data_IF_270413539178
#
_entry.id   IF_270413539178
#
_cell.length_a   1.000
_cell.length_b   1.000
_cell.length_c   1.000
_cell.angle_alpha   90.00
_cell.angle_beta   90.00
_cell.angle_gamma   90.00
#
_symmetry.space_group_name_H-M   'P 1'
#
loop_
_entity.id
_entity.type
_entity.pdbx_description
1 polymer ?
#
# COMPACT_ATOMS: atom_id res chain seq x y z
N UNK A 1 14.84 -26.07 -4.18
CA UNK A 1 13.60 -26.89 -5.10
C UNK A 1 12.41 -27.17 -3.68
N UNK A 2 12.80 -28.18 -2.84
CA UNK A 2 12.56 -29.01 -1.20
C UNK A 2 11.09 -27.72 -1.21
N UNK A 3 11.13 -26.72 -1.11
CA UNK A 3 10.22 -25.47 -0.27
C UNK A 3 9.40 -24.94 -1.72
N UNK A 4 9.38 -25.27 -3.13
CA UNK A 4 8.35 -25.01 -3.83
C UNK A 4 7.70 -26.10 -3.97
N UNK A 5 8.59 -27.53 -3.73
CA UNK A 5 7.44 -28.74 -3.68
C UNK A 5 6.96 -28.42 -3.10
N UNK A 6 7.05 -28.21 -1.62
CA UNK A 6 5.96 -28.09 -0.63
C UNK A 6 4.59 -27.12 -0.84
N UNK A 7 5.35 -26.66 -1.04
CA UNK A 7 4.52 -25.10 -1.60
C UNK A 7 3.14 -25.58 -2.73
N UNK A 8 3.74 -25.69 -3.23
CA UNK A 8 2.89 -26.81 -5.09
C UNK A 8 1.99 -27.59 -4.30
N UNK A 9 2.61 -28.34 -3.45
CA UNK A 9 1.64 -29.31 -2.79
C UNK A 9 0.53 -29.29 -1.87
N UNK A 10 1.08 -27.82 -1.27
CA UNK A 10 -0.08 -27.31 -0.29
C UNK A 10 -1.20 -26.77 -1.06
N UNK A 11 -0.66 -25.75 -2.06
CA UNK A 11 -1.65 -25.00 -2.83
C UNK A 11 -2.72 -26.44 -3.72
N UNK A 12 -2.29 -27.32 -3.73
CA UNK A 12 -2.84 -28.35 -4.49
C UNK A 12 -3.85 -29.21 -3.67
N UNK A 13 -3.36 -28.95 -2.43
CA UNK A 13 -4.82 -29.84 -1.42
C UNK A 13 -5.59 -28.76 -1.11
N UNK A 14 -5.10 -27.19 -1.44
CA UNK A 14 -6.61 -26.57 -1.42
C UNK A 14 -7.21 -26.39 -2.03
N UNK A 15 -6.95 -26.54 -3.83
CA UNK A 15 -7.72 -26.42 -4.93
C UNK A 15 -8.00 -28.42 -4.54
N UNK A 16 -7.86 -29.19 -4.54
CA UNK A 16 -8.33 -30.76 -4.25
C UNK A 16 -9.81 -30.40 -3.72
N UNK A 17 -9.39 -29.79 -2.56
CA UNK A 17 -10.33 -29.88 -1.26
C UNK A 17 -11.40 -28.93 -1.71
N UNK A 18 -11.33 -27.98 -2.19
CA UNK A 18 -12.21 -26.53 -2.87
C UNK A 18 -12.75 -26.97 -3.87
N UNK A 19 -12.50 -28.05 -4.96
CA UNK A 19 -12.82 -28.63 -6.47
C UNK A 19 -14.09 -29.52 -5.83
N UNK A 20 -14.10 -29.57 -4.41
CA UNK A 20 -15.46 -30.63 -3.70
C UNK A 20 -16.67 -29.36 -4.22
N UNK A 21 -16.45 -28.65 -3.78
CA UNK A 21 -18.04 -27.58 -3.87
C UNK A 21 -18.05 -27.15 -5.17
N UNK A 22 -17.54 -27.31 -5.82
CA UNK A 22 -18.00 -27.43 -7.22
C UNK A 22 -18.51 -28.08 -7.85
N UNK A 23 -17.81 -29.73 -7.43
CA UNK A 23 -18.26 -31.11 -7.75
C UNK A 23 -19.51 -30.98 -7.25
N UNK A 24 -20.07 -30.66 -5.65
CA UNK A 24 -21.41 -30.66 -5.13
C UNK A 24 -22.42 -29.56 -5.31
N UNK A 25 -22.03 -28.47 -5.69
CA UNK A 25 -22.81 -27.39 -6.28
C UNK A 25 -22.87 -27.58 -7.90
N UNK A 26 -22.58 -27.93 -8.45
CA UNK A 26 -22.70 -28.16 -9.84
C UNK A 26 -22.60 -29.84 -10.81
N UNK A 27 -23.32 -31.01 -9.83
CA UNK A 27 -23.29 -32.22 -10.47
C UNK A 27 -23.26 -32.32 -11.76
N UNK A 28 -24.10 -31.84 -12.69
CA UNK A 28 -24.32 -32.27 -14.08
C UNK A 28 -23.62 -31.78 -15.05
N UNK A 29 -22.82 -30.03 -14.59
CA UNK A 29 -21.85 -29.52 -15.52
C UNK A 29 -20.62 -29.91 -15.29
N UNK A 30 -20.20 -30.57 -16.38
CA UNK A 30 -18.65 -30.74 -16.19
C UNK A 30 -17.78 -30.39 -16.45
N UNK A 31 -18.37 -29.31 -17.71
CA UNK A 31 -17.21 -27.92 -18.20
C UNK A 31 -16.81 -27.00 -16.90
N UNK A 32 -17.69 -27.21 -15.83
CA UNK A 32 -17.20 -26.11 -14.83
C UNK A 32 -15.70 -26.94 -13.93
N UNK A 33 -16.02 -28.15 -13.83
CA UNK A 33 -14.78 -28.90 -13.04
C UNK A 33 -13.90 -28.61 -14.26
N UNK A 34 -14.39 -28.70 -15.59
CA UNK A 34 -12.95 -29.15 -16.09
C UNK A 34 -12.12 -27.29 -16.07
N UNK A 35 -12.96 -25.78 -16.54
CA UNK A 35 -12.24 -24.92 -16.17
C UNK A 35 -11.48 -24.20 -15.00
N UNK A 36 -12.56 -25.11 -13.96
CA UNK A 36 -11.41 -25.23 -12.65
C UNK A 36 -9.91 -25.53 -13.03
N UNK A 37 -10.29 -26.61 -13.02
CA UNK A 37 -8.91 -27.68 -13.44
C UNK A 37 -7.79 -26.68 -14.15
N UNK A 38 -8.51 -26.31 -15.41
CA UNK A 38 -7.52 -25.96 -16.35
C UNK A 38 -6.83 -24.35 -15.65
N UNK A 39 -7.36 -24.06 -15.07
CA UNK A 39 -7.67 -22.64 -13.90
C UNK A 39 -6.44 -23.18 -13.77
N UNK A 40 -6.33 -23.88 -12.18
CA UNK A 40 -5.60 -24.20 -11.28
C UNK A 40 -4.21 -24.51 -12.06
N UNK A 41 -3.98 -25.83 -13.38
CA UNK A 41 -2.93 -26.19 -13.70
C UNK A 41 -2.72 -25.16 -14.10
N UNK A 42 -3.22 -23.81 -15.26
CA UNK A 42 -2.40 -22.20 -15.26
C UNK A 42 -2.01 -21.79 -14.94
N UNK A 43 -2.32 -21.44 -13.31
CA UNK A 43 -1.76 -21.22 -12.05
C UNK A 43 -0.61 -21.92 -11.47
N UNK A 44 -0.64 -23.14 -11.56
CA UNK A 44 0.73 -23.82 -11.03
C UNK A 44 2.14 -23.71 -11.88
N UNK A 45 1.44 -23.87 -13.25
CA UNK A 45 3.00 -23.38 -14.19
C UNK A 45 3.28 -21.90 -14.19
N UNK A 46 2.46 -20.90 -13.92
CA UNK A 46 3.05 -19.55 -14.27
C UNK A 46 3.00 -19.25 -12.98
N UNK A 47 3.07 -19.92 -11.50
CA UNK A 47 4.06 -19.50 -10.28
C UNK A 47 5.25 -20.27 -10.67
N UNK A 48 5.37 -21.61 -10.93
CA UNK A 48 6.64 -22.43 -11.15
C UNK A 48 7.69 -21.34 -11.94
N UNK A 49 7.17 -21.10 -13.02
CA UNK A 49 7.72 -19.76 -13.96
C UNK A 49 8.40 -18.89 -13.27
N UNK A 50 7.33 -17.95 -12.45
CA UNK A 50 7.85 -16.64 -11.73
C UNK A 50 9.17 -17.87 -10.50
N UNK A 51 9.00 -18.66 -9.97
CA UNK A 51 10.19 -19.08 -9.15
C UNK A 51 11.18 -19.18 -10.17
N UNK A 52 10.75 -19.96 -10.71
CA UNK A 52 12.44 -20.46 -11.65
C UNK A 52 12.78 -19.05 -12.39
N UNK A 53 12.27 -17.84 -12.54
CA UNK A 53 12.99 -16.82 -13.16
C UNK A 53 12.83 -15.41 -11.78
N UNK A 54 12.88 -15.64 -11.08
CA UNK A 54 12.92 -14.97 -9.95
C UNK A 54 14.50 -14.59 -8.98
N UNK A 55 14.96 -13.42 -9.59
CA UNK A 55 15.76 -13.16 -8.88
C UNK A 55 15.44 -12.58 -7.61
N UNK A 56 16.55 -12.52 -6.27
CA UNK A 56 15.74 -11.42 -5.02
C UNK A 56 16.41 -10.11 -5.23
N UNK A 57 15.27 -10.18 -5.04
CA UNK A 57 15.18 -8.15 -4.39
C UNK A 57 14.48 -7.83 -6.11
N UNK A 58 14.22 -8.68 -7.03
CA UNK A 58 13.84 -7.89 -8.43
C UNK A 58 12.41 -8.20 -8.27
N UNK A 59 11.34 -6.71 -7.68
CA UNK A 59 10.02 -6.92 -7.65
C UNK A 59 9.62 -6.32 -9.22
N UNK A 60 10.21 -7.26 -10.35
CA UNK A 60 9.61 -6.86 -11.45
C UNK A 60 7.96 -7.16 -12.09
N UNK A 61 7.67 -6.34 -12.90
CA UNK A 61 6.26 -6.30 -13.52
C UNK A 61 5.90 -7.98 -13.35
N UNK A 62 6.46 -8.59 -14.16
CA UNK A 62 6.81 -10.18 -14.36
C UNK A 62 6.28 -10.77 -12.22
N UNK A 63 7.48 -10.58 -12.02
CA UNK A 63 6.87 -11.32 -10.25
C UNK A 63 5.81 -10.75 -9.60
N UNK A 64 5.17 -9.16 -9.93
CA UNK A 64 3.82 -8.81 -9.48
C UNK A 64 2.68 -9.52 -10.05
N UNK A 65 2.97 -10.13 -11.39
CA UNK A 65 1.86 -10.34 -11.91
C UNK A 65 2.07 -12.16 -11.24
N UNK A 66 2.60 -12.45 -11.32
CA UNK A 66 2.69 -13.95 -10.40
C UNK A 66 1.48 -13.98 -9.24
N UNK A 67 1.85 -12.88 -8.44
CA UNK A 67 1.57 -12.97 -6.91
C UNK A 67 0.14 -12.73 -7.25
N UNK A 68 0.01 -11.58 -8.31
CA UNK A 68 -1.62 -11.45 -8.75
C UNK A 68 -2.66 -12.28 -8.93
N UNK A 69 -1.97 -13.45 -9.23
CA UNK A 69 -2.69 -14.55 -10.17
C UNK A 69 -2.76 -15.53 -8.58
N UNK A 70 -1.77 -15.89 -8.33
CA UNK A 70 -1.59 -16.28 -6.91
C UNK A 70 -3.01 -16.03 -5.95
N UNK A 71 -2.91 -14.91 -5.93
CA UNK A 71 -3.70 -14.10 -4.83
C UNK A 71 -5.12 -14.18 -5.49
N UNK A 72 -5.37 -13.85 -6.45
CA UNK A 72 -6.82 -14.10 -7.40
C UNK A 72 -7.03 -15.42 -7.17
N UNK A 73 -6.22 -16.66 -7.42
CA UNK A 73 -6.91 -18.25 -7.24
C UNK A 73 -7.00 -18.39 -5.79
N UNK A 74 -6.26 -18.22 -4.65
CA UNK A 74 -5.84 -18.49 -3.31
C UNK A 74 -6.73 -17.99 -2.39
N UNK A 75 -6.88 -16.94 -2.50
CA UNK A 75 -7.84 -16.32 -1.72
C UNK A 75 -9.22 -16.58 -1.74
N UNK A 76 -10.36 -16.96 -2.75
CA UNK A 76 -11.22 -17.28 -2.85
C UNK A 76 -11.37 -18.81 -2.78
N UNK A 77 -10.25 -19.29 -2.85
CA UNK A 77 -10.28 -21.01 -2.41
C UNK A 77 -10.16 -21.28 -0.95
N UNK A 78 -9.36 -20.48 -0.13
CA UNK A 78 -9.69 -20.62 1.50
C UNK A 78 -11.02 -20.38 1.82
N UNK A 79 -11.71 -19.72 1.28
CA UNK A 79 -13.21 -18.79 1.68
C UNK A 79 -14.12 -20.51 1.48
N UNK A 80 -13.98 -21.00 0.43
CA UNK A 80 -14.37 -22.74 0.17
C UNK A 80 -13.73 -22.89 0.92
N UNK A 81 -12.64 -23.43 1.14
CA UNK A 81 -12.25 -24.45 2.15
C UNK A 81 -12.37 -23.82 3.51
N UNK A 82 -12.96 -22.98 3.98
CA UNK A 82 -13.29 -22.63 5.23
C UNK A 82 -14.11 -23.11 5.51
N UNK A 83 -15.64 -22.78 4.60
CA UNK A 83 -16.99 -23.04 4.34
C UNK A 83 -17.31 -24.61 4.69
N UNK A 84 -16.29 -25.08 4.19
CA UNK A 84 -16.67 -26.77 3.75
C UNK A 84 -15.89 -27.52 4.99
N UNK A 85 -14.92 -27.01 5.13
CA UNK A 85 -13.91 -27.77 6.06
C UNK A 85 -15.10 -27.22 7.34
N UNK A 86 -15.67 -25.94 7.89
CA UNK A 86 -16.41 -26.23 9.27
C UNK A 86 -17.86 -26.80 8.79
N UNK A 87 -17.93 -27.50 7.60
CA UNK A 87 -19.57 -28.26 7.89
C UNK A 87 -18.62 -29.85 7.75
N UNK A 88 -17.51 -29.97 7.44
CA UNK A 88 -17.29 -31.22 7.93
C UNK A 88 -16.82 -31.64 9.00
N UNK A 89 -16.28 -30.62 9.74
CA UNK A 89 -16.17 -30.84 11.25
C UNK A 89 -17.38 -31.14 11.97
N UNK A 90 -18.66 -29.66 11.84
CA UNK A 90 -20.38 -30.55 12.36
C UNK A 90 -20.46 -31.89 11.76
N UNK A 91 -20.59 -32.04 10.60
CA UNK A 91 -20.60 -33.73 10.20
C UNK A 91 -20.09 -34.76 11.42
N UNK A 92 -19.29 -34.46 11.72
CA UNK A 92 -18.39 -35.51 12.53
C UNK A 92 -18.95 -35.28 13.97
N UNK A 93 -19.13 -34.12 14.36
CA UNK A 93 -19.41 -33.89 15.79
C UNK A 93 -20.41 -34.38 15.76
N UNK A 94 -21.93 -34.06 14.55
CA UNK A 94 -23.42 -34.83 14.41
C UNK A 94 -23.08 -36.24 14.47
N UNK A 95 -22.14 -37.21 13.63
CA UNK A 95 -22.13 -38.65 13.54
C UNK A 95 -21.75 -39.07 14.66
N UNK A 96 -21.10 -38.71 15.58
CA UNK A 96 -20.73 -39.06 17.09
C UNK A 96 -21.51 -39.03 17.83
N UNK A 97 -22.28 -37.58 17.72
CA UNK A 97 -23.55 -37.49 18.90
C UNK A 97 -24.80 -38.38 18.77
N UNK A 98 -24.95 -38.67 17.16
CA UNK A 98 -26.17 -39.42 16.83
C UNK A 98 -25.81 -41.42 17.38
N UNK A 99 -24.21 -41.39 17.13
CA UNK A 99 -23.49 -42.75 17.73
C UNK A 99 -23.81 -43.29 18.92
N UNK A 100 -23.63 -41.78 19.46
CA UNK A 100 -23.50 -42.14 21.04
C UNK A 100 -25.15 -42.24 21.35
N UNK A 101 -25.83 -41.48 21.31
CA UNK A 101 -27.08 -41.50 21.69
C UNK A 101 -28.05 -42.60 20.58
N UNK A 102 -27.19 -43.41 20.09
CA UNK A 102 -28.08 -44.87 19.49
C UNK A 102 -29.64 -44.52 19.09
N UNK A 103 -29.16 -43.63 17.75
CA UNK A 103 -30.35 -43.16 17.14
C UNK A 103 -29.15 -43.94 16.12
N UNK A 104 -30.03 -44.44 14.89
CA UNK A 104 -29.66 -44.87 13.90
C UNK A 104 -29.20 -43.59 13.24
N UNK A 105 -28.30 -43.83 11.84
CA UNK A 105 -28.32 -42.90 11.38
C UNK A 105 -29.82 -42.02 10.26
N UNK A 106 -29.99 -40.51 11.12
CA UNK A 106 -30.79 -39.31 10.15
C UNK A 106 -29.96 -39.44 8.99
N UNK A 107 -31.32 -38.82 7.39
CA UNK A 107 -30.46 -38.85 6.63
C UNK A 107 -29.04 -38.11 6.32
N UNK A 108 -28.61 -38.67 5.76
CA UNK A 108 -27.31 -37.74 4.96
C UNK A 108 -27.93 -36.61 4.23
N UNK A 109 -27.70 -35.56 5.04
CA UNK A 109 -28.93 -33.76 4.03
C UNK A 109 -27.81 -34.07 2.97
N UNK A 110 -27.79 -33.82 1.82
CA UNK A 110 -27.43 -33.97 0.55
C UNK A 110 -27.10 -32.90 0.28
N UNK A 111 -28.62 -32.23 0.47
CA UNK A 111 -28.93 -30.81 0.03
C UNK A 111 -28.51 -29.76 0.84
N UNK A 112 -28.19 -29.94 2.16
CA UNK A 112 -27.19 -28.83 2.61
C UNK A 112 -25.65 -28.72 2.66
N UNK A 113 -25.47 -29.69 2.44
CA UNK A 113 -23.90 -29.84 1.33
C UNK A 113 -24.17 -28.95 0.30
N UNK A 114 -24.77 -29.07 -0.55
CA UNK A 114 -24.99 -28.51 -1.83
C UNK A 114 -25.36 -27.42 -1.35
N UNK A 115 -26.46 -26.62 -0.56
CA UNK A 115 -26.37 -25.13 0.10
C UNK A 115 -24.97 -24.47 0.37
N UNK A 116 -24.63 -25.29 1.42
CA UNK A 116 -23.03 -24.58 1.73
C UNK A 116 -22.28 -24.50 0.75
N UNK A 117 -22.07 -25.70 -0.09
CA UNK A 117 -20.88 -25.29 -1.52
C UNK A 117 -21.43 -24.09 -1.99
N UNK A 118 -22.56 -24.05 -2.37
CA UNK A 118 -23.38 -22.92 -3.38
C UNK A 118 -22.81 -21.39 -2.59
N UNK A 119 -23.22 -21.25 -1.20
CA UNK A 119 -23.63 -20.48 -0.20
C UNK A 119 -21.54 -20.46 -0.47
N UNK A 120 -20.64 -20.72 -0.04
CA UNK A 120 -19.36 -20.46 -0.12
C UNK A 120 -18.71 -20.14 -1.47
N UNK A 121 -19.15 -20.56 -2.89
CA UNK A 121 -18.77 -20.58 -3.89
C UNK A 121 -18.99 -18.70 -4.32
N UNK A 122 -20.53 -18.26 -4.03
CA UNK A 122 -21.19 -17.18 -3.87
C UNK A 122 -20.17 -15.98 -3.35
N UNK A 123 -20.22 -16.28 -2.25
CA UNK A 123 -19.32 -15.63 -1.00
C UNK A 123 -17.62 -15.22 -1.41
N UNK A 124 -17.38 -16.51 -2.11
CA UNK A 124 -15.94 -16.35 -2.51
C UNK A 124 -15.83 -15.63 -4.00
N UNK A 125 -16.95 -15.60 -4.76
CA UNK A 125 -17.05 -14.37 -5.50
C UNK A 125 -16.68 -13.05 -5.40
N UNK A 126 -16.89 -12.45 -4.33
CA UNK A 126 -16.92 -11.32 -3.74
C UNK A 126 -15.22 -10.82 -3.78
N UNK A 127 -14.38 -11.17 -3.11
CA UNK A 127 -12.90 -11.18 -3.27
C UNK A 127 -12.27 -11.68 -4.53
N UNK A 128 -12.76 -12.51 -5.08
CA UNK A 128 -12.38 -12.77 -6.25
C UNK A 128 -12.77 -11.77 -7.41
N UNK A 129 -13.66 -10.64 -7.19
CA UNK A 129 -14.40 -9.58 -8.51
C UNK A 129 -13.59 -8.78 -7.34
N UNK A 130 -13.44 -8.86 -6.43
CA UNK A 130 -12.74 -7.61 -5.44
C UNK A 130 -10.99 -7.21 -6.43
N UNK A 131 -10.35 -8.57 -6.28
CA UNK A 131 -9.05 -8.52 -6.87
C UNK A 131 -8.77 -8.47 -7.77
N UNK A 132 -9.94 -9.38 -8.88
CA UNK A 132 -9.64 -8.46 -10.23
C UNK A 132 -9.69 -7.37 -10.51
N UNK A 133 -11.48 -6.91 -9.70
CA UNK A 133 -10.75 -5.32 -10.17
C UNK A 133 -9.95 -4.07 -9.55
N UNK A 134 -9.47 -4.31 -8.23
CA UNK A 134 -8.30 -3.94 -7.97
C UNK A 134 -6.84 -4.18 -9.13
N UNK A 135 -6.55 -5.01 -9.70
CA UNK A 135 -5.55 -5.16 -10.10
C UNK A 135 -5.78 -4.84 -11.64
N UNK A 136 -7.28 -4.78 -12.18
CA UNK A 136 -7.28 -4.48 -13.73
C UNK A 136 -7.40 -2.45 -14.06
N UNK A 137 -8.30 -2.42 -12.40
CA UNK A 137 -8.53 -1.37 -12.60
C UNK A 137 -8.31 -0.23 -11.15
N UNK A 138 -8.38 -0.86 -10.35
CA UNK A 138 -7.94 -0.24 -8.62
C UNK A 138 -6.83 0.38 -8.49
N UNK A 139 -5.78 0.26 -9.12
CA UNK A 139 -4.04 0.27 -9.17
C UNK A 139 -3.85 1.94 -9.93
N UNK A 140 -5.04 2.71 -10.63
CA UNK A 140 -5.12 3.63 -10.59
C UNK A 140 -6.28 4.20 -10.81
N UNK A 141 -7.25 3.99 -9.88
CA UNK A 141 -8.21 4.66 -9.43
C UNK A 141 -8.02 5.54 -8.39
N UNK A 142 -6.94 6.77 -8.65
CA UNK A 142 -6.76 8.01 -8.14
C UNK A 142 -7.82 9.06 -7.35
N UNK A 143 -7.71 9.10 -6.07
CA UNK A 143 -8.74 9.58 -5.39
C UNK A 143 -8.13 10.92 -4.70
N UNK A 144 -8.29 11.98 -4.84
CA UNK A 144 -8.00 13.32 -4.45
C UNK A 144 -8.88 13.14 -2.76
N UNK A 145 -8.03 13.29 -1.77
CA UNK A 145 -8.14 13.47 0.03
C UNK A 145 -8.24 15.11 0.56
N UNK A 146 -9.74 15.62 0.78
CA UNK A 146 -9.10 17.04 1.06
C UNK A 146 -9.41 17.37 2.66
N UNK A 147 -8.51 17.71 3.58
CA UNK A 147 -8.19 18.21 5.03
C UNK A 147 -7.94 19.77 5.24
N UNK A 148 -8.73 20.04 5.84
CA UNK A 148 -8.77 21.51 6.28
C UNK A 148 -8.59 21.25 7.97
N UNK A 149 -7.67 22.43 8.15
CA UNK A 149 -6.47 21.61 9.54
C UNK A 149 -6.40 23.26 10.02
N UNK A 150 -6.71 23.74 11.24
CA UNK A 150 -6.92 24.89 12.01
C UNK A 150 -6.18 25.12 12.76
N UNK A 151 -5.21 25.89 13.14
CA UNK A 151 -4.07 26.00 13.98
C UNK A 151 -3.80 27.65 14.52
N UNK A 152 -4.10 27.91 15.85
CA UNK A 152 -3.92 29.07 16.82
C UNK A 152 -3.02 29.76 16.29
N UNK A 153 -1.56 29.36 15.88
CA UNK A 153 0.13 29.77 15.79
C UNK A 153 0.38 29.78 14.15
N UNK A 154 -0.76 29.65 13.38
CA UNK A 154 0.02 29.77 12.11
C UNK A 154 -0.24 30.69 11.64
N UNK A 155 0.76 31.61 10.82
CA UNK A 155 0.84 33.40 10.58
C UNK A 155 -0.58 33.33 9.53
N UNK A 156 -1.07 34.59 9.83
CA UNK A 156 -1.92 34.90 9.40
C UNK A 156 -1.93 34.85 7.48
N UNK A 157 -0.58 35.30 7.23
CA UNK A 157 -0.06 35.43 5.70
C UNK A 157 -0.17 33.87 4.94
N UNK A 158 -0.20 32.47 6.12
CA UNK A 158 -0.78 31.31 5.29
C UNK A 158 -2.03 30.71 5.83
N UNK A 159 -2.80 31.49 6.07
CA UNK A 159 -4.35 31.33 5.80
C UNK A 159 -4.82 30.93 4.62
N UNK A 160 -4.84 29.70 4.69
CA UNK A 160 -5.54 29.22 3.09
C UNK A 160 -4.37 28.22 2.34
N UNK A 161 -3.19 28.48 3.09
CA UNK A 161 -2.22 27.61 2.72
C UNK A 161 -2.86 26.11 1.93
N UNK A 162 -2.21 25.64 0.85
CA UNK A 162 -2.40 24.73 0.66
C UNK A 162 -1.53 23.74 0.16
N UNK A 163 -1.49 22.40 0.58
CA UNK A 163 -0.48 21.44 0.62
C UNK A 163 -0.85 20.39 -0.20
N UNK A 164 -0.56 19.96 -1.52
CA UNK A 164 -0.17 18.32 -2.04
C UNK A 164 0.41 17.19 -1.59
N UNK A 165 0.23 16.60 -0.92
CA UNK A 165 1.16 15.44 -0.31
C UNK A 165 0.66 14.05 -1.17
N UNK A 166 1.86 13.41 -1.69
CA UNK A 166 2.03 12.51 -2.66
C UNK A 166 2.86 11.60 -1.66
N UNK A 167 3.26 10.58 -2.06
CA UNK A 167 4.03 9.56 -1.14
C UNK A 167 4.13 8.04 -2.55
N UNK A 168 5.00 7.46 -1.80
CA UNK A 168 5.02 5.54 -1.97
C UNK A 168 4.56 5.74 -3.82
N UNK A 169 5.16 6.63 -4.76
CA UNK A 169 5.37 6.63 -6.53
C UNK A 169 5.45 4.92 -6.78
N UNK A 170 7.10 3.89 -6.57
CA UNK A 170 7.58 2.93 -7.01
C UNK A 170 7.22 2.92 -8.20
N UNK A 171 7.84 3.60 -9.27
CA UNK A 171 7.90 3.67 -10.46
C UNK A 171 8.14 2.30 -11.03
N UNK A 172 9.40 1.55 -10.41
CA UNK A 172 9.29 0.13 -11.23
C UNK A 172 8.22 -0.78 -11.56
N UNK A 173 7.07 -0.49 -10.61
CA UNK A 173 5.55 -1.13 -11.08
C UNK A 173 5.16 -0.40 -12.04
N UNK A 174 5.35 0.51 -12.52
CA UNK A 174 4.15 1.61 -13.70
C UNK A 174 3.89 0.58 -14.48
N UNK A 175 2.90 0.23 -15.10
CA UNK A 175 2.96 -0.24 -16.78
C UNK A 175 1.90 0.37 -17.69
N UNK A 176 1.22 1.66 -17.01
CA UNK A 176 0.15 2.22 -18.21
C UNK A 176 0.27 3.94 -17.84
N UNK A 177 1.28 4.13 -18.81
CA UNK A 177 1.69 5.73 -19.06
C UNK A 177 0.39 6.59 -18.86
N UNK A 178 -0.78 6.73 -19.60
CA UNK A 178 -1.89 7.22 -19.58
C UNK A 178 -2.57 7.56 -18.52
N UNK A 179 -2.26 6.52 -17.69
CA UNK A 179 -2.77 6.54 -16.14
C UNK A 179 -2.24 7.08 -15.38
N UNK A 180 -0.99 7.29 -15.09
CA UNK A 180 -0.30 7.92 -14.58
C UNK A 180 -0.42 9.54 -15.01
N UNK A 181 -0.38 9.65 -16.33
CA UNK A 181 -0.70 11.13 -16.67
C UNK A 181 -1.70 11.81 -16.32
N UNK A 182 -3.20 10.82 -16.31
CA UNK A 182 -3.97 11.03 -15.36
C UNK A 182 -4.09 11.56 -14.02
N UNK A 183 -3.19 10.48 -13.22
CA UNK A 183 -2.74 11.09 -11.96
C UNK A 183 -1.85 12.54 -11.33
N UNK A 184 -0.82 12.32 -12.61
CA UNK A 184 -0.18 14.07 -12.45
C UNK A 184 -1.23 14.84 -12.77
N UNK A 185 -2.05 15.28 -13.66
CA UNK A 185 -3.41 16.18 -14.29
C UNK A 185 -4.23 16.25 -12.66
N UNK A 186 -4.30 15.02 -12.45
CA UNK A 186 -5.42 15.57 -11.12
C UNK A 186 -4.77 16.28 -10.09
N UNK A 187 -3.08 15.71 -9.74
CA UNK A 187 -2.29 17.01 -8.52
C UNK A 187 -2.65 17.77 -9.15
N UNK A 188 -2.36 18.07 -10.24
CA UNK A 188 -1.86 19.73 -10.61
C UNK A 188 -3.14 20.38 -10.97
N UNK A 189 -4.64 20.22 -11.00
CA UNK A 189 -5.79 20.48 -10.78
C UNK A 189 -6.11 20.87 -9.27
N UNK A 190 -5.31 20.52 -8.60
CA UNK A 190 -5.59 21.00 -7.27
C UNK A 190 -4.78 22.42 -7.12
N UNK A 191 -4.61 22.62 -7.34
CA UNK A 191 -3.50 24.26 -7.64
C UNK A 191 -2.87 24.60 -6.48
N UNK A 192 -2.10 23.64 -5.75
CA UNK A 192 -1.49 23.65 -4.62
C UNK A 192 -0.09 24.38 -4.31
N UNK A 193 -0.35 25.41 -3.37
CA UNK A 193 1.55 26.26 -2.85
C UNK A 193 2.20 25.77 -3.27
N UNK A 194 2.07 24.21 -2.60
CA UNK A 194 3.45 23.32 -2.95
C UNK A 194 3.23 21.64 -3.00
N UNK A 195 3.90 21.21 -3.40
CA UNK A 195 3.96 19.83 -3.36
C UNK A 195 5.00 19.01 -2.58
N UNK A 196 4.77 17.95 -1.72
CA UNK A 196 5.50 17.46 -0.75
C UNK A 196 5.60 16.09 -0.77
N UNK A 197 6.39 15.65 -1.32
CA UNK A 197 6.91 14.28 -2.04
C UNK A 197 7.77 13.59 -0.28
N UNK A 198 6.77 12.32 0.27
CA UNK A 198 6.74 11.96 1.42
C UNK A 198 7.34 10.23 1.24
N UNK A 199 8.52 10.48 -0.57
CA UNK A 199 9.62 9.18 -0.17
C UNK A 199 9.18 8.15 -0.80
N UNK A 200 9.58 6.88 -0.91
CA UNK A 200 9.60 5.93 -2.20
C UNK A 200 9.10 5.81 -3.51
N UNK A 201 10.20 7.02 -4.10
CA UNK A 201 9.88 7.01 -5.79
C UNK A 201 10.23 5.76 -6.50
N UNK A 202 11.01 4.85 -5.89
CA UNK A 202 11.49 3.86 -7.13
C UNK A 202 11.58 2.21 -6.08
N UNK A 203 10.95 0.73 -6.40
CA UNK A 203 11.45 0.05 -5.65
C UNK A 203 13.01 -0.34 -5.54
N UNK A 204 13.58 -0.26 -5.97
CA UNK A 204 15.07 -0.26 -5.13
C UNK A 204 16.11 0.89 -6.33
N UNK A 205 15.96 0.48 -7.70
CA UNK A 205 16.86 1.12 -8.53
C UNK A 205 16.35 2.34 -9.02
N UNK A 206 17.51 3.29 -9.84
CA UNK A 206 17.41 4.78 -10.06
C UNK A 206 16.67 4.66 -11.36
N UNK A 207 16.91 4.15 -12.25
CA UNK A 207 16.44 3.70 -13.45
C UNK A 207 15.35 3.14 -13.58
N UNK A 208 14.67 3.06 -12.44
CA UNK A 208 13.00 1.95 -12.70
C UNK A 208 12.32 3.82 -12.94
N UNK A 209 12.76 4.84 -12.36
CA UNK A 209 12.55 6.36 -12.45
C UNK A 209 12.42 7.29 -14.11
N UNK A 210 13.27 6.28 -14.98
CA UNK A 210 13.99 6.52 -15.95
C UNK A 210 12.70 6.75 -17.50
N UNK A 211 11.76 5.70 -17.70
CA UNK A 211 10.73 5.78 -18.16
C UNK A 211 9.78 7.10 -17.94
N UNK A 212 9.85 7.61 -17.18
CA UNK A 212 8.74 8.58 -16.33
C UNK A 212 8.80 9.80 -15.63
N UNK A 213 10.45 10.20 -15.92
CA UNK A 213 11.03 11.12 -15.66
C UNK A 213 10.30 12.60 -16.95
N UNK A 214 9.89 12.54 -17.87
CA UNK A 214 8.90 13.62 -18.47
C UNK A 214 7.28 13.53 -17.70
N UNK A 215 7.06 12.55 -17.29
CA UNK A 215 5.34 12.54 -17.07
C UNK A 215 5.55 13.51 -15.48
N UNK A 216 6.30 12.84 -14.77
CA UNK A 216 6.65 13.36 -13.40
C UNK A 216 7.31 15.03 -13.58
N UNK A 217 7.88 15.66 -14.40
CA UNK A 217 8.18 16.65 -14.29
C UNK A 217 6.93 17.83 -14.90
N UNK A 218 5.67 17.20 -14.88
CA UNK A 218 4.67 18.24 -15.59
C UNK A 218 4.39 18.46 -14.28
N UNK A 219 4.68 17.90 -12.76
CA UNK A 219 4.26 18.19 -11.96
C UNK A 219 4.22 19.83 -11.45
N UNK A 220 3.48 20.62 -11.04
CA UNK A 220 3.39 22.03 -10.79
C UNK A 220 2.54 22.58 -9.64
N UNK A 221 4.12 23.40 -9.03
CA UNK A 221 3.62 23.92 -7.90
C UNK A 221 4.36 25.50 -7.49
N UNK A 222 3.58 26.27 -7.51
CA UNK A 222 4.12 28.16 -7.70
C UNK A 222 5.33 28.27 -6.39
N UNK A 223 5.26 27.90 -5.43
CA UNK A 223 6.22 27.92 -3.98
C UNK A 223 6.69 26.62 -4.04
N UNK A 224 7.11 25.68 -4.81
CA UNK A 224 7.83 24.80 -4.94
C UNK A 224 7.58 23.10 -4.76
N UNK A 225 8.60 22.24 -4.64
CA UNK A 225 8.66 20.77 -5.17
C UNK A 225 9.38 20.37 -4.46
N UNK A 226 9.06 19.84 -2.59
CA UNK A 226 9.74 19.35 -1.57
C UNK A 226 10.00 17.71 -2.06
N UNK A 227 11.16 16.91 -1.41
CA UNK A 227 11.15 15.58 -1.25
C UNK A 227 11.79 14.65 0.20
N UNK A 228 11.66 13.99 0.34
CA UNK A 228 12.67 13.19 1.21
C UNK A 228 12.63 11.84 0.46
N UNK A 229 13.65 10.95 0.87
CA UNK A 229 13.30 9.60 0.95
C UNK A 229 12.79 8.59 1.62
N UNK A 230 12.63 7.51 1.43
CA UNK A 230 11.84 6.51 2.12
C UNK A 230 12.38 5.39 1.63
N UNK A 231 12.07 3.66 2.93
CA UNK A 231 12.96 3.41 2.71
C UNK A 231 13.54 1.86 1.50
N UNK A 232 12.54 2.11 0.41
CA UNK A 232 12.78 1.54 -0.95
C UNK A 232 13.94 2.71 -1.81
N UNK A 233 14.00 3.73 -1.20
CA UNK A 233 14.96 4.55 -2.20
C UNK A 233 16.59 4.51 -1.87
N UNK A 234 16.43 3.94 -0.74
CA UNK A 234 18.16 3.31 -0.81
C UNK A 234 18.77 2.03 -1.24
N UNK A 235 18.08 1.56 -1.86
CA UNK A 235 18.60 0.29 -2.40
C UNK A 235 18.59 -1.18 -1.90
N UNK A 236 18.72 -0.99 -0.60
CA UNK A 236 18.73 -1.70 0.41
C UNK A 236 18.05 -3.28 0.33
N UNK A 237 17.10 -3.85 -0.60
CA UNK A 237 16.06 -4.78 -1.24
C UNK A 237 17.05 -5.75 -1.78
N UNK A 238 17.96 -4.99 -2.81
CA UNK A 238 18.55 -5.73 -3.99
C UNK A 238 20.11 -6.08 -3.47
N UNK A 239 20.39 -7.30 -4.40
CA UNK A 239 22.19 -7.20 -4.24
C UNK A 239 22.54 -6.31 -5.00
N UNK A 240 23.82 -5.59 -4.74
CA UNK A 240 24.56 -4.53 -5.61
C UNK A 240 25.84 -5.47 -5.96
N UNK A 241 26.31 -5.55 -7.57
CA UNK A 241 27.58 -6.08 -7.34
C UNK A 241 29.15 -5.13 -7.07
N UNK A 242 28.90 -4.00 -6.59
CA UNK A 242 29.73 -3.70 -5.70
C UNK A 242 29.34 -2.35 -4.74
N UNK A 243 29.95 -1.70 -3.86
CA UNK A 243 29.41 -0.74 -2.95
C UNK A 243 29.40 0.60 -4.25
N UNK A 244 30.21 0.53 -4.65
CA UNK A 244 30.40 1.91 -5.94
C UNK A 244 29.07 2.13 -6.64
N UNK A 245 28.64 0.80 -7.09
CA UNK A 245 27.35 0.72 -8.08
C UNK A 245 26.14 1.03 -7.16
N UNK A 246 26.08 0.63 -5.76
CA UNK A 246 24.83 1.00 -4.72
C UNK A 246 25.08 2.84 -4.87
N UNK A 247 26.57 2.92 -4.37
CA UNK A 247 26.53 4.66 -4.54
C UNK A 247 25.89 5.45 -5.89
N UNK A 248 26.76 5.05 -6.97
CA UNK A 248 26.56 5.59 -8.29
C UNK A 248 24.54 5.49 -8.56
N UNK A 249 23.84 4.53 -8.25
CA UNK A 249 22.70 4.46 -7.88
C UNK A 249 21.90 5.32 -7.18
N UNK A 250 22.31 5.84 -5.90
CA UNK A 250 21.98 6.82 -5.19
C UNK A 250 21.89 7.99 -5.35
N UNK A 251 23.55 8.29 -6.31
CA UNK A 251 23.75 9.78 -7.13
C UNK A 251 22.56 9.91 -7.96
N UNK A 252 22.39 9.05 -8.97
CA UNK A 252 21.30 8.77 -9.96
C UNK A 252 20.22 9.70 -9.53
N UNK A 253 19.56 8.35 -8.43
CA UNK A 253 18.39 8.88 -7.45
C UNK A 253 18.22 10.45 -7.53
N UNK A 254 19.60 10.96 -6.80
CA UNK A 254 19.46 12.34 -6.22
C UNK A 254 19.50 13.66 -7.67
N UNK A 255 19.90 12.84 -8.95
CA UNK A 255 19.74 13.71 -10.38
C UNK A 255 18.51 13.87 -10.59
N UNK A 256 17.61 12.71 -10.48
CA UNK A 256 16.48 12.26 -10.82
C UNK A 256 15.57 13.21 -10.10
N UNK A 257 15.88 13.15 -8.92
CA UNK A 257 14.64 14.34 -7.67
C UNK A 257 15.13 15.69 -8.36
N UNK A 258 16.28 15.98 -8.55
CA UNK A 258 16.67 17.23 -8.98
C UNK A 258 15.53 17.44 -10.64
N UNK A 259 15.75 16.54 -11.59
CA UNK A 259 15.34 16.89 -13.12
C UNK A 259 13.77 16.75 -12.60
N UNK A 260 13.11 16.47 -11.95
CA UNK A 260 11.68 16.18 -11.33
C UNK A 260 11.30 17.84 -11.09
N UNK A 261 12.29 18.81 -10.69
CA UNK A 261 12.23 19.74 -9.80
C UNK A 261 11.66 19.77 -8.75
N UNK A 262 12.13 18.89 -7.49
CA UNK A 262 12.42 18.06 -6.18
C UNK A 262 13.15 19.40 -5.57
N UNK A 263 12.75 20.02 -4.46
CA UNK A 263 14.34 19.59 -3.92
C UNK A 263 14.20 18.96 -2.77
N UNK A 264 14.69 17.72 -2.75
CA UNK A 264 15.45 16.51 -1.84
C UNK A 264 16.03 17.30 -0.30
N UNK A 265 14.96 16.93 0.78
CA UNK A 265 15.39 17.60 2.32
C UNK A 265 16.38 15.89 3.02
N UNK A 266 17.35 16.34 3.45
CA UNK A 266 18.23 14.93 4.13
C UNK A 266 18.54 15.36 5.62
N UNK A 267 17.69 15.16 6.39
CA UNK A 267 17.98 15.75 7.81
C UNK A 267 17.92 17.29 7.41
N UNK A 268 17.40 18.33 7.06
CA UNK A 268 17.16 19.68 7.08
C UNK A 268 16.07 20.09 6.70
N UNK A 269 16.36 21.30 6.94
CA UNK A 269 15.00 22.08 6.95
C UNK A 269 15.28 23.34 6.27
N UNK A 270 13.97 24.27 5.53
CA UNK A 270 13.87 25.22 4.72
C UNK A 270 12.78 26.15 5.24
N UNK A 271 12.92 27.41 5.04
CA UNK A 271 11.85 28.15 5.33
C UNK A 271 11.11 28.14 3.90
N UNK A 272 9.52 28.40 4.12
CA UNK A 272 8.83 28.61 3.11
C UNK A 272 8.43 30.07 3.00
N UNK A 273 8.35 30.97 2.93
CA UNK A 273 7.98 32.45 2.51
C UNK A 273 7.31 33.20 2.14
N UNK A 274 6.15 33.47 2.79
CA UNK A 274 5.44 34.84 2.48
C UNK A 274 6.00 35.97 2.12
N UNK A 275 5.43 36.68 2.37
CA UNK A 275 5.51 38.47 2.29
C UNK A 275 5.18 38.60 3.87
N UNK A 276 6.25 38.97 4.79
CA UNK A 276 5.90 39.54 6.12
C UNK A 276 6.35 37.95 6.76
N UNK A 277 5.69 36.94 6.52
CA UNK A 277 6.00 35.40 7.25
C UNK A 277 6.59 34.46 6.80
N UNK A 278 6.66 33.58 7.72
CA UNK A 278 7.75 32.00 6.86
C UNK A 278 7.47 31.08 7.93
N UNK A 279 7.06 29.60 7.20
CA UNK A 279 6.68 28.57 8.19
C UNK A 279 7.80 27.50 7.38
N UNK A 280 8.08 26.70 8.20
CA UNK A 280 9.41 25.81 8.76
C UNK A 280 8.74 24.76 7.90
N UNK A 281 9.50 24.42 6.64
CA UNK A 281 9.57 23.11 6.21
C UNK A 281 10.88 21.95 6.63
N UNK A 282 10.47 21.08 7.55
CA UNK A 282 11.68 19.82 7.67
C UNK A 282 11.11 18.42 7.02
N UNK A 283 12.57 18.33 6.38
CA UNK A 283 12.77 16.75 5.99
C UNK A 283 13.91 16.13 6.45
N UNK A 284 13.15 15.01 6.89
CA UNK A 284 13.67 13.78 7.86
C UNK A 284 13.98 12.64 6.33
N UNK A 285 15.59 12.39 7.06
CA UNK A 285 15.55 10.45 5.78
C UNK A 285 14.89 9.50 6.51
N UNK A 286 14.72 8.04 5.98
CA UNK A 286 13.69 7.55 6.48
C UNK A 286 14.41 7.01 8.03
N UNK A 287 13.63 7.05 8.49
CA UNK A 287 13.27 6.48 10.07
C UNK A 287 12.12 5.73 9.94
N UNK A 288 12.25 4.16 10.66
CA UNK A 288 11.16 3.15 10.39
C UNK A 288 12.05 2.03 11.43
N UNK A 289 10.51 1.47 12.69
CA UNK A 289 10.69 0.84 13.39
C UNK A 289 11.01 -0.35 13.08
N UNK A 290 12.13 -1.14 12.34
CA UNK A 290 12.33 -2.59 11.86
C UNK A 290 12.55 -2.12 10.36
N UNK A 291 12.97 -0.59 9.87
CA UNK A 291 13.26 -0.31 8.61
C UNK A 291 14.61 0.49 8.58
N UNK A 292 15.07 0.99 8.00
CA UNK A 292 16.35 2.04 7.96
C UNK A 292 16.11 3.15 9.09
N UNK A 293 17.12 3.34 10.27
CA UNK A 293 16.99 4.47 10.60
C UNK A 293 18.11 5.55 10.47
N UNK A 294 17.84 6.28 9.19
CA UNK A 294 18.52 6.96 8.45
C UNK A 294 18.55 8.51 8.81
N UNK A 295 17.05 8.74 9.48
CA UNK A 295 16.73 9.70 9.98
C UNK A 295 17.11 10.47 11.39
N UNK A 296 17.29 11.69 11.15
CA UNK A 296 17.82 12.60 12.64
C UNK A 296 17.07 13.91 12.59
N UNK A 297 16.08 13.77 13.42
CA UNK A 297 15.15 14.74 14.45
C UNK A 297 15.71 16.18 14.77
N UNK A 298 17.12 16.04 15.35
CA UNK A 298 17.83 16.87 16.17
C UNK A 298 18.69 18.14 15.26
N UNK A 299 18.91 16.87 13.56
CA UNK A 299 19.71 17.73 13.23
C UNK A 299 18.72 18.67 12.19
N UNK A 300 17.69 18.02 11.56
CA UNK A 300 16.58 18.74 10.75
C UNK A 300 16.06 19.73 11.19
N UNK A 301 15.66 20.18 12.53
CA UNK A 301 15.46 20.67 13.43
C UNK A 301 16.48 21.96 14.28
N UNK A 302 17.59 21.49 13.90
CA UNK A 302 18.66 22.70 13.88
C UNK A 302 18.24 23.90 13.74
N UNK A 303 18.64 24.34 14.90
CA UNK A 303 18.38 26.68 14.59
C UNK A 303 16.83 26.73 14.11
N UNK A 304 15.91 25.85 14.12
CA UNK A 304 14.95 26.47 14.38
C UNK A 304 14.06 26.89 15.60
N UNK A 305 13.32 28.21 15.54
CA UNK A 305 12.82 28.54 16.70
C UNK A 305 11.07 27.89 17.51
N UNK A 306 11.38 27.87 18.55
CA UNK A 306 10.50 26.89 18.92
C UNK A 306 8.94 27.52 18.35
N UNK A 307 9.24 29.11 17.74
CA UNK A 307 7.45 29.81 18.28
C UNK A 307 7.22 29.41 16.98
N UNK A 308 8.67 28.65 15.76
CA UNK A 308 7.53 28.46 14.38
C UNK A 308 6.83 27.58 14.25
N UNK A 309 5.78 28.18 13.02
CA UNK A 309 4.87 26.92 12.55
C UNK A 309 5.80 25.80 12.19
N UNK A 310 6.05 24.51 12.12
CA UNK A 310 6.70 23.68 11.63
C UNK A 310 5.65 22.56 11.08
N UNK A 311 6.20 21.95 9.49
CA UNK A 311 5.63 20.66 9.26
C UNK A 311 7.02 20.17 9.00
N UNK A 312 6.63 18.76 9.20
CA UNK A 312 7.37 17.43 9.01
C UNK A 312 7.28 16.85 7.79
N UNK A 313 8.23 16.38 6.96
CA UNK A 313 8.31 15.21 6.04
C UNK A 313 9.03 13.99 6.81
N UNK A 314 8.30 12.61 7.02
CA UNK A 314 8.87 11.38 7.10
C UNK A 314 8.02 10.40 6.71
N UNK A 315 8.77 9.38 6.49
CA UNK A 315 8.57 8.48 5.73
C UNK A 315 7.43 7.17 6.17
N UNK A 316 8.03 6.60 7.28
CA UNK A 316 7.68 5.86 8.04
C UNK A 316 6.62 6.28 9.17
N UNK A 317 5.28 6.29 9.18
CA UNK A 317 4.30 7.01 10.15
C UNK A 317 5.09 5.94 11.62
N UNK A 318 5.74 5.50 11.72
CA UNK A 318 6.47 4.94 13.25
C UNK A 318 7.43 5.75 13.88
N UNK A 319 7.68 6.56 13.43
CA UNK A 319 8.87 7.90 13.93
C UNK A 319 7.57 8.60 14.83
N UNK A 320 6.28 9.09 13.93
CA UNK A 320 5.81 9.77 14.93
C UNK A 320 5.65 9.17 16.10
N UNK A 321 5.58 8.44 16.50
CA UNK A 321 5.04 7.53 18.25
C UNK A 321 6.17 7.65 18.69
N UNK A 322 7.40 6.95 18.37
CA UNK A 322 8.61 6.84 18.52
C UNK A 322 9.60 7.93 18.93
N UNK A 323 9.58 8.87 18.02
CA UNK A 323 10.11 10.20 18.66
C UNK A 323 9.53 11.21 18.39
N UNK A 324 8.47 12.18 17.45
CA UNK A 324 7.92 13.02 16.98
C UNK A 324 7.10 13.69 18.10
N UNK A 325 6.50 13.02 18.57
CA UNK A 325 5.53 13.25 19.65
C UNK A 325 5.79 13.84 20.49
N UNK A 326 7.14 12.89 21.10
CA UNK A 326 7.67 13.28 22.57
C UNK A 326 9.00 14.57 22.22
N UNK A 327 9.20 15.05 20.87
CA UNK A 327 9.98 15.81 20.80
C UNK A 327 9.84 17.35 21.53
N UNK A 328 10.85 17.39 22.04
CA UNK A 328 11.09 19.22 23.21
C UNK A 328 10.56 20.35 21.85
N UNK A 329 11.04 20.07 20.75
CA UNK A 329 10.50 21.33 19.76
C UNK A 329 8.78 20.55 19.09
N UNK A 330 7.66 21.91 19.27
CA UNK A 330 6.57 21.45 18.79
C UNK A 330 6.48 21.31 17.25
N UNK A 331 6.09 19.97 16.81
CA UNK A 331 5.81 19.91 15.29
C UNK A 331 4.16 19.76 14.97
N UNK A 332 3.62 20.66 14.28
CA UNK A 332 2.37 20.76 14.51
C UNK A 332 1.44 19.97 13.15
N UNK A 333 2.39 19.91 11.73
CA UNK A 333 1.63 18.56 11.16
C UNK A 333 3.01 17.75 10.19
N UNK A 334 2.66 16.30 10.57
CA UNK A 334 3.94 15.59 10.33
C UNK A 334 3.38 14.73 8.97
N UNK A 335 3.91 14.61 7.87
CA UNK A 335 3.44 14.02 6.52
C UNK A 335 4.28 12.79 6.46
N UNK A 336 3.37 11.69 6.43
CA UNK A 336 3.82 10.20 6.00
C UNK A 336 3.45 9.25 4.86
N UNK A 337 4.23 8.57 4.63
CA UNK A 337 3.40 7.38 3.53
C UNK A 337 3.64 5.66 4.14
N UNK A 338 4.31 5.16 3.25
CA UNK A 338 5.43 3.78 3.80
C UNK A 338 4.29 2.36 3.92
N UNK A 339 2.98 2.50 4.46
CA UNK A 339 2.11 1.21 4.36
C UNK A 339 1.36 1.07 3.35
N UNK A 340 1.24 2.01 2.47
CA UNK A 340 0.02 1.60 1.18
C UNK A 340 -1.45 1.25 1.80
N UNK A 341 -1.30 0.97 3.17
CA UNK A 341 -2.40 0.09 3.66
C UNK A 341 -2.52 -0.86 3.04
N UNK A 342 -1.33 -1.94 2.83
CA UNK A 342 -0.82 -3.09 2.38
C UNK A 342 -1.86 -3.24 0.86
N UNK A 343 -1.92 -2.13 0.59
CA UNK A 343 -3.03 -2.01 -1.18
C UNK A 343 -4.15 -2.74 -0.42
N UNK A 344 -4.75 -3.72 0.23
CA UNK A 344 -5.89 -4.53 0.53
C UNK A 344 -6.60 -3.77 2.04
N UNK A 345 -7.88 -3.82 2.01
CA UNK A 345 -8.67 -3.35 3.17
C UNK A 345 -9.98 -3.21 2.46
N UNK A 346 -10.68 -2.71 3.42
CA UNK A 346 -12.16 -1.95 3.31
C UNK A 346 -12.43 -1.16 4.24
N UNK A 347 -12.74 0.20 3.84
CA UNK A 347 -12.82 1.68 3.88
C UNK A 347 -14.18 1.72 3.63
N UNK A 348 -15.33 2.16 4.59
CA UNK A 348 -16.27 2.84 4.02
C UNK A 348 -16.13 3.63 5.20
N UNK A 349 -16.59 5.16 4.87
CA UNK A 349 -16.43 6.25 5.64
C UNK A 349 -17.59 5.90 6.55
N UNK A 350 -17.44 6.09 7.99
CA UNK A 350 -18.61 6.20 9.18
C UNK A 350 -18.96 5.04 9.60
N UNK A 351 -18.07 3.90 8.65
CA UNK A 351 -18.87 2.60 9.13
C UNK A 351 -17.92 1.47 9.53
N UNK A 352 -16.50 0.98 8.40
CA UNK A 352 -15.41 0.32 8.63
C UNK A 352 -14.21 0.98 8.36
N UNK A 353 -13.21 0.97 9.00
CA UNK A 353 -11.81 1.30 8.54
C UNK A 353 -10.71 0.34 8.64
N UNK A 354 -10.51 -0.96 7.43
CA UNK A 354 -9.44 -1.84 7.98
C UNK A 354 -8.58 -1.97 7.14
N UNK A 355 -7.27 -2.67 7.35
CA UNK A 355 -6.26 -3.01 6.24
C UNK A 355 -5.53 -3.89 7.02
N UNK A 356 -5.03 -4.98 6.38
CA UNK A 356 -3.91 -5.97 7.00
C UNK A 356 -2.77 -5.09 7.56
N UNK A 357 -2.81 -3.77 7.26
CA UNK A 357 -1.66 -2.80 8.08
C UNK A 357 -1.74 -2.93 9.19
N UNK A 358 -3.26 -2.33 9.82
CA UNK A 358 -3.38 -2.32 11.26
C UNK A 358 -3.15 -3.27 11.98
N UNK A 359 -2.40 -4.55 11.79
CA UNK A 359 -1.87 -5.29 12.96
C UNK A 359 -0.58 -4.80 13.02
N UNK A 360 0.35 -3.96 12.33
CA UNK A 360 1.47 -3.56 12.38
C UNK A 360 1.91 -2.14 12.89
N UNK A 361 0.78 -1.08 12.02
CA UNK A 361 0.79 0.26 11.96
C UNK A 361 -0.42 0.33 12.76
N UNK A 362 -1.11 0.90 14.00
CA UNK A 362 -2.30 1.67 14.41
C UNK A 362 -2.69 2.57 13.13
N UNK A 363 -1.52 3.47 13.49
CA UNK A 363 -1.75 4.91 12.15
C UNK A 363 -1.57 4.49 10.60
N UNK A 364 -1.87 3.30 10.14
CA UNK A 364 -1.66 3.50 8.56
C UNK A 364 -2.20 4.13 7.77
N UNK A 365 -3.01 4.89 7.58
CA UNK A 365 -3.69 6.16 6.59
C UNK A 365 -4.66 6.80 7.21
N UNK A 366 -4.56 7.73 6.38
CA UNK A 366 -5.47 8.93 6.70
C UNK A 366 -5.08 9.72 8.08
N UNK A 367 -5.95 10.98 8.65
CA UNK A 367 -5.41 11.85 9.56
C UNK A 367 -5.55 11.12 11.08
N UNK A 368 -4.68 11.70 11.32
CA UNK A 368 -4.69 11.23 13.04
C UNK A 368 -4.03 12.44 13.84
N UNK A 369 -4.79 12.77 15.32
CA UNK A 369 -4.29 14.04 16.37
C UNK A 369 -4.13 13.50 17.47
N UNK A 370 -3.14 13.48 18.04
CA UNK A 370 -2.24 13.45 19.06
C UNK A 370 -1.27 14.35 19.78
N UNK A 371 -1.91 14.96 21.16
CA UNK A 371 -0.89 16.02 21.80
C UNK A 371 -0.91 17.29 20.71
N UNK A 372 -2.05 17.57 20.12
CA UNK A 372 -1.90 18.92 19.72
C UNK A 372 -1.57 18.87 18.72
N UNK A 373 -0.76 17.66 18.08
CA UNK A 373 0.29 17.65 16.58
C UNK A 373 -0.78 16.88 16.08
N UNK A 374 -0.70 16.88 14.67
CA UNK A 374 -1.19 15.93 13.23
C UNK A 374 -0.42 15.19 12.84
N UNK A 375 -0.86 14.12 12.15
CA UNK A 375 -0.35 12.88 11.60
C UNK A 375 -0.88 12.63 10.41
N UNK A 376 -0.35 12.85 9.23
CA UNK A 376 -1.41 12.69 8.37
C UNK A 376 -0.28 11.48 7.40
N UNK A 377 -1.21 10.15 7.22
CA UNK A 377 -0.37 8.61 6.69
C UNK A 377 -1.21 8.83 5.26
N UNK A 378 -0.51 9.12 4.05
CA UNK A 378 -0.42 8.93 2.73
C UNK A 378 -0.98 7.48 2.44
N UNK A 379 -2.29 7.13 1.84
CA UNK A 379 -1.68 5.95 1.21
C UNK A 379 -1.33 5.26 -0.11
N UNK A 380 -0.67 6.17 -0.51
CA UNK A 380 0.50 6.21 -1.71
C UNK A 380 -0.11 6.36 -3.11
N UNK A 381 0.75 7.06 -3.67
CA UNK A 381 0.01 7.02 -5.47
C UNK A 381 0.39 5.57 -6.48
N UNK A 382 1.32 5.02 -6.34
CA UNK A 382 1.83 4.14 -6.62
C UNK A 382 1.80 2.89 -6.02
N UNK A 383 1.96 1.29 -6.22
CA UNK A 383 1.28 0.24 -5.81
C UNK A 383 2.99 -0.63 -5.58
N UNK A 384 3.38 -1.90 -5.32
CA UNK A 384 4.44 -2.66 -4.57
C UNK A 384 4.28 -3.79 -4.90
N UNK A 385 5.11 -4.68 -5.18
CA UNK A 385 4.62 -6.27 -5.01
C UNK A 385 3.52 -6.71 -5.74
N UNK A 386 2.04 -6.67 -5.21
CA UNK A 386 1.06 -6.53 -5.63
C UNK A 386 0.71 -6.21 -6.60
N UNK A 387 0.81 -5.63 -8.04
CA UNK A 387 0.44 -4.79 -9.24
C UNK A 387 -1.14 -4.69 -8.94
N UNK A 388 -1.77 -4.43 -8.06
CA UNK A 388 -2.90 -4.46 -8.01
C UNK A 388 -3.21 -3.47 -5.87
N UNK A 389 -5.04 -2.52 -6.13
CA UNK A 389 -5.03 -1.93 -4.62
C UNK A 389 -6.64 -2.66 -4.78
N UNK A 390 -7.06 -2.88 -3.24
CA UNK A 390 -8.49 -3.80 -3.88
C UNK A 390 -8.87 -2.86 -2.06
N UNK A 391 -10.03 -2.39 -2.37
CA UNK A 391 -10.39 -1.24 -1.24
C UNK A 391 -9.74 -0.15 -0.43
N UNK A 392 -8.81 -0.24 -1.02
CA UNK A 392 -7.29 0.77 -0.81
C UNK A 392 -6.78 1.67 -2.07
N UNK A 393 -7.02 2.35 -2.44
CA UNK A 393 -7.30 3.55 -3.40
C UNK A 393 -5.82 4.06 -3.13
N UNK A 394 -5.43 4.41 -4.56
CA UNK A 394 -4.02 5.71 -4.39
C UNK A 394 -4.44 6.67 -4.15
N UNK A 395 -3.51 7.47 -3.51
CA UNK A 395 -4.10 8.97 -2.89
C UNK A 395 -3.53 9.81 -3.34
N UNK A 396 -4.15 11.11 -3.50
CA UNK A 396 -3.47 12.48 -3.64
C UNK A 396 -4.06 12.96 -2.20
N UNK A 397 -3.49 13.59 -1.32
CA UNK A 397 -3.90 14.57 -0.65
C UNK A 397 -3.97 15.61 -0.46
N UNK A 398 -4.79 16.43 -0.35
CA UNK A 398 -4.33 18.19 -0.59
C UNK A 398 -4.83 18.75 1.08
N UNK A 399 -4.17 19.20 1.88
CA UNK A 399 -4.52 19.95 3.20
C UNK A 399 -3.91 21.26 2.90
N UNK A 400 -5.13 22.07 3.88
CA UNK A 400 -5.83 23.42 3.79
C UNK A 400 -5.32 23.82 4.94
N UNK A 401 -4.22 24.80 4.84
CA UNK A 401 -4.00 25.16 6.10
C UNK A 401 -4.82 26.51 6.56
N UNK A 402 -5.44 26.70 7.93
CA UNK A 402 -6.09 27.54 8.31
C UNK A 402 -5.65 28.04 10.01
N UNK A 403 -5.74 29.70 9.70
CA UNK A 403 -5.79 30.47 11.07
C UNK A 403 -6.93 30.55 12.07
N UNK A 404 -7.12 29.75 13.17
CA UNK A 404 -8.18 30.54 13.83
C UNK A 404 -8.86 31.73 14.68
N UNK A 405 -7.60 32.65 13.86
CA UNK A 405 -7.68 33.90 14.55
C UNK A 405 -8.76 34.92 13.82
#
# INVERSE_FOLDING_TARGET
MIRILLFLVFVFLIDWYSYQAFKTAFPEQNWIRIVFWVFSVFVYLFVAYGFLTFTRGNLSLSFGKMISILVLSLIPKLIVLGFMFGEDILRVFTGIFYSVAGHREGDFLPDRRKFISQTALILSSIPFLGILHGVLIGKYRYRVINHTLEFDDLPEEFDGFTITQISDIHSGSFDNKKKLEYGIELINQQKSDVILFTGDLVNNQAEEMEPWIETFKKLEAPMGKYSILGNHDYGDYVSWPSKEAKEANMQRLYEIQRELGFKLLRNENIKIERPGASIDLIGVENWGKGFGQYGDLKKATANLSDKSFKILMSHDPSHFDEEVKKFSQFIHLTLSGHTHGMQFGIEIPGVIKWSPASLRYPKWAGLYEELGRYLHVNRGFGFLAFPGRVGIWPEITVIRLKSKR
#
